data_IF_977624850346
#
_entry.id   IF_977624850346
#
_cell.length_a   1.000
_cell.length_b   1.000
_cell.length_c   1.000
_cell.angle_alpha   90.00
_cell.angle_beta   90.00
_cell.angle_gamma   90.00
#
_symmetry.space_group_name_H-M   'P 1'
#
loop_
_entity.id
_entity.type
_entity.pdbx_description
1 polymer ?
#
# COMPACT_ATOMS: atom_id res chain seq x y z
N UNK A 1 8.34 9.48 14.49
CA UNK A 1 7.55 10.20 15.30
C UNK A 1 8.18 11.97 15.02
N UNK A 2 9.03 11.98 13.99
CA UNK A 2 9.09 13.42 13.55
C UNK A 2 8.35 13.67 12.72
N UNK A 3 7.79 12.87 11.31
CA UNK A 3 6.47 13.08 10.73
C UNK A 3 5.21 12.80 11.39
N UNK A 4 4.74 12.95 12.70
CA UNK A 4 3.52 12.79 13.60
C UNK A 4 4.00 13.66 14.56
N UNK A 5 4.72 15.08 14.98
CA UNK A 5 5.31 15.70 15.74
C UNK A 5 5.39 15.22 17.20
N UNK A 6 5.63 14.07 16.89
CA UNK A 6 5.91 13.50 18.22
C UNK A 6 4.86 12.51 19.63
N UNK A 7 3.47 12.28 18.33
CA UNK A 7 2.67 11.47 18.54
C UNK A 7 2.99 9.78 17.80
N UNK A 8 2.73 9.06 18.72
CA UNK A 8 2.76 7.11 17.80
C UNK A 8 1.53 7.01 17.19
N UNK A 9 1.26 6.37 16.54
CA UNK A 9 0.51 5.89 15.70
C UNK A 9 -0.74 5.04 15.80
N UNK A 10 -1.91 5.79 15.28
CA UNK A 10 -3.04 4.90 15.43
C UNK A 10 -3.09 3.69 14.66
N UNK A 11 -2.95 3.75 13.51
CA UNK A 11 -2.92 2.33 13.00
C UNK A 11 -1.07 1.91 12.23
N UNK A 12 -0.67 1.04 12.37
CA UNK A 12 0.02 0.44 11.65
C UNK A 12 0.00 -0.27 10.77
N UNK A 13 -0.12 -0.42 9.15
CA UNK A 13 0.16 -1.06 7.99
C UNK A 13 1.31 -2.40 7.98
N UNK A 14 1.39 -3.87 8.62
CA UNK A 14 2.71 -4.27 8.60
C UNK A 14 2.55 -5.11 7.47
N UNK A 15 3.58 -4.97 6.62
CA UNK A 15 3.91 -5.82 5.51
C UNK A 15 5.49 -6.78 5.30
N UNK A 16 6.46 -5.70 5.45
CA UNK A 16 7.52 -6.54 5.77
C UNK A 16 7.58 -7.81 6.68
N UNK A 17 7.66 -7.59 8.11
CA UNK A 17 7.78 -9.12 9.02
C UNK A 17 8.81 -8.76 9.51
N UNK A 18 9.25 -9.89 10.17
CA UNK A 18 10.88 -9.70 10.62
C UNK A 18 11.47 -8.25 10.98
N UNK A 19 12.00 -7.35 9.97
CA UNK A 19 12.53 -6.92 10.52
C UNK A 19 11.74 -5.68 10.38
N UNK A 20 10.71 -5.50 10.67
CA UNK A 20 9.83 -4.25 11.20
C UNK A 20 9.19 -4.96 12.61
N UNK A 21 8.67 -5.46 12.63
CA UNK A 21 7.68 -6.05 13.30
C UNK A 21 7.79 -5.53 14.69
N UNK A 22 8.72 -5.40 15.69
CA UNK A 22 9.10 -5.02 16.72
C UNK A 22 8.99 -3.49 16.96
N UNK A 23 10.00 -2.80 15.79
CA UNK A 23 9.39 -1.45 15.49
C UNK A 23 7.95 -1.02 15.52
N UNK A 24 7.45 -1.96 14.54
CA UNK A 24 5.46 -1.55 14.30
C UNK A 24 4.84 -1.79 16.12
N UNK A 25 5.01 -3.08 16.55
CA UNK A 25 4.53 -3.10 17.60
C UNK A 25 5.26 -1.49 18.90
N UNK A 26 5.98 -0.90 18.69
CA UNK A 26 6.58 0.05 19.58
C UNK A 26 6.44 1.13 19.46
N UNK A 27 6.01 1.90 17.79
CA UNK A 27 5.20 2.92 17.62
C UNK A 27 3.44 3.14 17.60
N UNK A 28 3.24 1.76 17.63
CA UNK A 28 1.57 2.20 18.08
C UNK A 28 1.41 2.65 18.87
N UNK A 29 0.49 3.48 18.95
CA UNK A 29 -0.22 4.20 20.70
C UNK A 29 -0.71 2.92 21.31
N UNK A 30 -1.22 3.45 22.42
CA UNK A 30 -1.81 3.31 23.12
C UNK A 30 -3.48 2.84 22.79
N UNK A 31 -3.55 1.74 23.01
CA UNK A 31 -5.17 0.66 22.04
C UNK A 31 -5.01 1.03 20.35
N UNK A 32 -3.95 1.23 19.96
CA UNK A 32 -3.95 1.05 18.46
C UNK A 32 -3.90 -0.48 18.38
N UNK A 33 -3.67 -0.55 16.65
CA UNK A 33 -3.65 -1.33 15.93
C UNK A 33 -2.71 -1.64 15.06
N UNK A 34 -2.23 -3.06 14.78
CA UNK A 34 -0.98 -3.88 14.27
C UNK A 34 -2.08 -4.38 13.04
N UNK A 35 -1.86 -4.01 11.67
CA UNK A 35 -2.38 -4.76 10.46
C UNK A 35 -1.42 -5.54 10.15
N UNK A 36 -1.32 -6.60 10.02
CA UNK A 36 -0.26 -7.52 9.42
C UNK A 36 -1.22 -8.21 7.81
N UNK A 37 -0.93 -8.37 6.71
CA UNK A 37 -1.25 -8.93 5.58
C UNK A 37 0.13 -9.81 4.86
N UNK A 38 1.24 -9.89 5.42
CA UNK A 38 2.59 -10.21 4.74
C UNK A 38 3.79 -10.62 5.44
N UNK A 39 4.61 -11.26 5.43
CA UNK A 39 5.82 -11.39 5.86
C UNK A 39 7.26 -11.72 4.76
N UNK A 40 7.28 -11.03 4.07
CA UNK A 40 8.13 -10.68 3.15
C UNK A 40 9.64 -11.08 3.59
N UNK A 41 9.67 -10.59 4.85
CA UNK A 41 11.21 -10.75 5.95
C UNK A 41 11.37 -11.60 6.38
N UNK A 42 10.43 -12.75 6.90
CA UNK A 42 10.50 -13.76 7.42
C UNK A 42 9.21 -13.63 8.33
N UNK A 43 8.32 -14.97 8.80
CA UNK A 43 7.44 -15.37 9.38
C UNK A 43 7.32 -15.30 11.13
N UNK A 44 8.49 -15.39 11.51
CA UNK A 44 8.40 -15.03 12.98
C UNK A 44 9.24 -13.92 13.11
N UNK A 45 8.30 -13.51 13.98
CA UNK A 45 8.58 -11.86 14.41
C UNK A 45 8.71 -12.47 16.00
N UNK A 46 9.65 -11.38 16.35
CA UNK A 46 10.35 -10.77 18.13
C UNK A 46 9.76 -9.54 18.40
N UNK A 47 9.44 -9.06 19.32
CA UNK A 47 9.25 -8.04 19.86
C UNK A 47 8.69 -8.19 21.49
N UNK A 48 9.49 -6.96 22.17
CA UNK A 48 9.13 -6.60 23.46
C UNK A 48 7.70 -6.68 23.57
N UNK A 49 6.97 -7.83 24.28
CA UNK A 49 5.82 -8.35 24.93
C UNK A 49 4.94 -6.85 25.64
N UNK A 50 5.64 -6.10 26.61
CA UNK A 50 5.25 -5.33 27.53
C UNK A 50 4.61 -4.25 26.43
N UNK A 51 5.28 -3.37 25.39
CA UNK A 51 4.88 -2.92 24.45
C UNK A 51 3.33 -3.27 23.98
N UNK A 52 2.82 -4.50 24.16
CA UNK A 52 1.71 -5.28 23.07
C UNK A 52 0.90 -4.92 24.69
N UNK A 53 0.67 -5.94 25.70
CA UNK A 53 -0.01 -5.68 26.06
C UNK A 53 -0.68 -4.91 27.50
N UNK A 54 1.13 -4.18 28.24
CA UNK A 54 0.69 -2.96 28.93
C UNK A 54 0.04 -1.73 28.37
N UNK A 55 0.12 -1.82 26.79
CA UNK A 55 -0.61 -0.61 25.96
C UNK A 55 -1.75 -1.19 25.56
N UNK A 56 -2.45 -2.25 25.41
CA UNK A 56 -3.99 -2.71 25.29
C UNK A 56 -3.62 -2.31 23.81
N UNK A 57 -2.76 -2.85 23.06
CA UNK A 57 -2.62 -2.69 21.81
C UNK A 57 -3.16 -4.39 20.96
N UNK A 58 -4.03 -4.13 19.75
CA UNK A 58 -4.08 -5.07 18.93
C UNK A 58 -3.03 -5.48 17.69
N UNK A 59 -3.24 -6.92 17.10
CA UNK A 59 -2.44 -7.32 16.19
C UNK A 59 -3.68 -8.06 15.71
N UNK A 60 -3.83 -7.97 14.48
CA UNK A 60 -4.94 -7.97 13.77
C UNK A 60 -4.26 -8.76 12.32
N UNK A 61 -4.98 -9.90 11.90
CA UNK A 61 -4.58 -10.64 10.19
C UNK A 61 -5.35 -10.16 9.69
N UNK A 62 -5.06 -10.17 8.24
CA UNK A 62 -5.93 -9.72 7.18
C UNK A 62 -5.43 -10.51 5.91
N UNK A 63 -6.41 -11.29 5.19
CA UNK A 63 -5.85 -11.78 4.33
C UNK A 63 -7.03 -12.14 3.11
N UNK A 64 -6.15 -11.51 2.00
CA UNK A 64 -7.43 -11.75 0.88
C UNK A 64 -8.28 -10.29 0.71
N UNK A 65 -8.78 -10.80 -0.42
CA UNK A 65 -10.29 -9.69 -0.47
C UNK A 65 -11.14 -10.46 -1.28
N UNK A 66 -12.10 -10.60 -0.88
CA UNK A 66 -13.61 -11.10 -2.26
C UNK A 66 -13.70 -10.32 -2.88
N UNK A 67 -14.46 -10.85 -4.35
CA UNK A 67 -14.80 -9.84 -5.46
C UNK A 67 -15.50 -8.15 -5.31
N UNK A 68 -16.27 -8.75 -4.00
CA UNK A 68 -17.13 -7.47 -3.42
C UNK A 68 -16.43 -6.63 -3.03
N UNK A 69 -15.25 -6.65 -1.95
CA UNK A 69 -14.75 -5.71 -1.34
C UNK A 69 -13.55 -4.99 -2.41
N UNK A 70 -12.96 -5.92 -3.38
CA UNK A 70 -12.08 -5.19 -4.63
C UNK A 70 -13.10 -4.33 -5.22
N UNK A 71 -14.42 -4.96 -5.53
CA UNK A 71 -15.35 -4.10 -6.17
C UNK A 71 -15.43 -2.59 -5.34
N UNK A 72 -16.05 -2.58 -3.73
CA UNK A 72 -15.76 -1.52 -3.22
C UNK A 72 -14.55 -0.53 -3.12
N UNK A 73 -13.60 -1.03 -2.89
CA UNK A 73 -11.92 -0.76 -3.41
C UNK A 73 -11.76 0.38 -4.40
N UNK A 74 -12.29 -0.25 -5.52
CA UNK A 74 -12.67 0.42 -6.78
C UNK A 74 -13.31 1.69 -7.20
N UNK A 75 -14.25 1.60 -5.99
CA UNK A 75 -15.34 2.46 -6.09
C UNK A 75 -14.94 3.80 -5.00
N UNK A 76 -13.85 3.27 -4.15
CA UNK A 76 -13.00 4.17 -3.66
C UNK A 76 -12.24 5.60 -4.10
N UNK A 77 -11.19 4.83 -5.42
CA UNK A 77 -10.70 5.09 -6.27
C UNK A 77 -11.36 5.86 -7.12
N UNK A 78 -11.96 5.44 -7.65
CA UNK A 78 -13.56 6.41 -8.51
C UNK A 78 -13.81 7.59 -7.56
N UNK A 79 -13.79 7.61 -6.42
CA UNK A 79 -14.33 8.42 -5.68
C UNK A 79 -13.02 9.89 -5.32
N UNK A 80 -11.96 9.01 -5.44
CA UNK A 80 -10.45 10.13 -5.49
C UNK A 80 -10.30 9.85 -3.79
N UNK A 81 -10.60 8.75 -3.65
CA UNK A 81 -10.75 8.71 -1.87
C UNK A 81 -8.89 7.82 -1.32
N UNK A 82 -8.68 6.87 -2.76
CA UNK A 82 -7.91 6.06 -2.57
C UNK A 82 -7.57 6.53 -3.97
N UNK A 83 -5.58 6.74 -4.00
CA UNK A 83 -5.19 7.17 -5.14
C UNK A 83 -3.93 6.42 -5.15
N UNK A 84 -4.23 5.38 -5.67
CA UNK A 84 -2.88 4.39 -6.70
C UNK A 84 -2.19 4.98 -7.28
N UNK A 85 -0.94 5.01 -6.70
CA UNK A 85 0.42 5.86 -7.03
C UNK A 85 0.91 5.07 -8.20
N UNK A 86 1.08 5.42 -9.61
CA UNK A 86 1.73 4.58 -10.67
C UNK A 86 2.75 5.36 -11.06
N UNK A 87 3.72 4.37 -11.14
CA UNK A 87 5.29 4.82 -11.41
C UNK A 87 5.23 4.71 -13.28
N UNK A 88 4.91 3.53 -13.76
CA UNK A 88 4.96 3.40 -15.41
C UNK A 88 4.18 2.68 -15.54
N UNK A 89 4.19 2.62 -16.66
CA UNK A 89 2.89 1.68 -17.67
C UNK A 89 3.70 1.11 -19.12
N UNK A 90 3.74 -0.01 -19.37
CA UNK A 90 4.09 -0.64 -20.29
C UNK A 90 2.18 -1.32 -21.40
N UNK A 91 2.74 -1.44 -22.26
CA UNK A 91 1.93 -2.37 -23.25
C UNK A 91 1.98 -3.92 -22.99
N UNK A 92 1.10 -4.56 -23.21
CA UNK A 92 1.09 -6.13 -23.05
C UNK A 92 2.17 -6.54 -23.59
N UNK A 93 2.31 -6.49 -25.05
CA UNK A 93 3.56 -6.89 -25.10
C UNK A 93 4.91 -6.87 -24.82
N UNK A 94 4.91 -5.47 -24.04
CA UNK A 94 6.32 -5.85 -23.13
C UNK A 94 5.77 -5.94 -21.41
N UNK A 95 4.98 -6.59 -21.13
CA UNK A 95 4.89 -7.49 -20.16
C UNK A 95 6.05 -8.03 -19.03
N UNK A 96 6.92 -8.52 -20.43
CA UNK A 96 7.95 -9.23 -19.60
C UNK A 96 8.84 -8.24 -19.01
N UNK A 97 9.21 -7.13 -19.44
CA UNK A 97 9.97 -6.17 -19.09
C UNK A 97 8.99 -5.56 -18.04
N UNK A 98 8.32 -5.11 -17.83
CA UNK A 98 7.24 -4.39 -16.67
C UNK A 98 7.43 -5.64 -15.48
N UNK A 99 7.74 -7.13 -15.51
CA UNK A 99 8.22 -7.79 -14.56
C UNK A 99 9.18 -7.67 -13.64
N UNK A 100 10.26 -7.36 -15.27
CA UNK A 100 11.63 -7.54 -14.66
C UNK A 100 11.60 -5.87 -13.44
N UNK A 101 11.49 -4.60 -14.04
CA UNK A 101 11.34 -3.44 -13.61
C UNK A 101 10.76 -3.83 -11.69
N UNK A 102 9.88 -4.46 -11.99
CA UNK A 102 8.76 -5.24 -10.34
C UNK A 102 10.19 -6.05 -9.83
N UNK A 103 10.66 -6.81 -10.51
CA UNK A 103 11.83 -8.03 -9.85
C UNK A 103 13.04 -7.02 -9.25
N UNK A 104 13.64 -5.96 -10.26
CA UNK A 104 14.26 -5.51 -9.54
C UNK A 104 14.62 -4.31 -8.59
N UNK A 105 12.74 -4.31 -8.38
CA UNK A 105 12.31 -3.36 -7.11
C UNK A 105 13.19 -1.70 -8.13
N UNK A 106 12.98 -0.99 -9.61
CA UNK A 106 13.29 -0.28 -9.86
C UNK A 106 12.57 0.46 -10.15
N UNK A 107 11.47 0.85 -9.27
CA UNK A 107 9.96 1.35 -9.32
C UNK A 107 9.46 2.13 -8.09
N UNK A 108 8.78 3.21 -8.15
CA UNK A 108 8.36 3.57 -7.22
C UNK A 108 7.07 4.16 -7.11
N UNK A 109 6.04 3.14 -6.35
CA UNK A 109 4.24 3.19 -6.96
C UNK A 109 4.05 1.82 -7.76
N UNK A 110 3.29 1.80 -8.45
CA UNK A 110 2.95 0.79 -9.10
C UNK A 110 3.32 0.89 -10.38
N UNK A 111 3.62 -0.37 -11.30
CA UNK A 111 3.73 -0.41 -12.24
C UNK A 111 2.34 -1.13 -12.87
N UNK A 112 2.26 -0.58 -14.14
CA UNK A 112 1.00 -0.71 -15.05
C UNK A 112 1.12 -1.69 -16.36
N UNK A 113 0.25 -2.66 -16.40
CA UNK A 113 -0.13 -3.27 -18.23
C UNK A 113 -1.13 -2.57 -18.84
N UNK A 114 -1.13 -2.53 -19.76
CA UNK A 114 -1.91 -1.75 -20.72
C UNK A 114 -2.58 -3.11 -21.38
N UNK A 115 -4.16 -4.09 -21.17
CA UNK A 115 -4.30 -5.27 -21.68
C UNK A 115 -5.30 -4.64 -22.91
N UNK A 116 -6.41 -4.00 -22.00
CA UNK A 116 -7.46 -3.99 -23.41
C UNK A 116 -7.78 -2.05 -23.43
N UNK A 117 -7.24 -1.20 -22.21
CA UNK A 117 -7.68 0.04 -22.48
C UNK A 117 -6.44 0.58 -23.49
N UNK A 118 -6.91 1.48 -23.75
CA UNK A 118 -6.17 2.48 -24.97
C UNK A 118 -4.97 3.55 -24.31
N UNK A 119 -5.45 3.39 -23.28
CA UNK A 119 -4.43 4.65 -22.21
C UNK A 119 -4.47 4.24 -20.78
N UNK A 120 -3.44 4.44 -20.11
CA UNK A 120 -3.66 4.49 -18.47
C UNK A 120 -4.92 5.47 -18.29
N UNK A 121 -5.78 4.93 -18.07
CA UNK A 121 -7.07 5.05 -17.09
C UNK A 121 -7.05 5.71 -15.87
N UNK A 122 -5.98 4.90 -14.81
CA UNK A 122 -5.74 5.68 -13.76
C UNK A 122 -6.71 5.61 -12.80
N UNK A 123 -7.23 4.25 -13.01
CA UNK A 123 -8.47 3.87 -11.66
C UNK A 123 -9.03 4.62 -11.69
N UNK A 124 -9.53 5.50 -12.46
CA UNK A 124 -10.71 6.92 -12.52
C UNK A 124 -11.07 6.97 -13.45
N UNK A 125 -12.82 6.16 -13.95
CA UNK A 125 -13.31 6.29 -15.05
C UNK A 125 -14.08 7.78 -15.97
N UNK A 126 -13.69 8.89 -14.75
CA UNK A 126 -14.57 10.06 -14.93
C UNK A 126 -13.65 11.09 -15.53
N UNK A 127 -13.50 11.81 -16.20
CA UNK A 127 -12.12 12.40 -17.48
C UNK A 127 -12.16 13.37 -16.19
N UNK A 128 -13.08 14.68 -16.13
CA UNK A 128 -12.77 15.63 -15.34
C UNK A 128 -11.71 15.67 -13.91
N UNK A 129 -12.70 14.03 -13.27
CA UNK A 129 -12.21 14.04 -12.11
C UNK A 129 -10.53 13.11 -12.16
N UNK A 130 -10.69 12.43 -12.81
CA UNK A 130 -8.84 11.64 -13.35
C UNK A 130 -7.89 13.03 -13.67
N UNK A 131 -8.29 14.07 -14.55
CA UNK A 131 -7.53 15.41 -14.94
C UNK A 131 -7.27 15.97 -13.33
N UNK A 132 -8.22 16.17 -12.38
CA UNK A 132 -8.48 17.20 -11.39
C UNK A 132 -7.03 16.34 -10.08
N UNK A 133 -7.48 14.73 -10.42
CA UNK A 133 -6.51 13.76 -9.54
C UNK A 133 -4.68 13.73 -10.65
N UNK A 134 -4.69 14.24 -11.63
CA UNK A 134 -3.60 13.44 -12.42
C UNK A 134 -2.30 14.04 -11.28
N UNK A 135 -1.96 15.16 -10.91
CA UNK A 135 -1.07 15.17 -9.95
C UNK A 135 -0.74 14.53 -9.00
N UNK A 136 -1.66 13.95 -8.13
CA UNK A 136 -1.24 13.12 -7.70
C UNK A 136 -1.18 11.54 -7.52
N UNK A 137 -1.35 11.18 -9.01
CA UNK A 137 -1.95 9.56 -9.82
C UNK A 137 -0.62 9.48 -10.58
N UNK A 138 0.08 10.16 -11.20
CA UNK A 138 1.16 10.56 -11.85
C UNK A 138 2.87 10.89 -10.93
N UNK A 139 2.41 10.85 -9.38
CA UNK A 139 3.70 11.66 -8.61
C UNK A 139 4.80 10.77 -8.60
N UNK A 140 4.74 9.37 -9.16
CA UNK A 140 6.18 8.85 -9.21
C UNK A 140 6.49 9.07 -10.85
N UNK A 141 5.49 8.88 -11.55
CA UNK A 141 5.86 8.46 -12.88
C UNK A 141 7.08 9.55 -13.12
N UNK A 142 7.88 9.01 -14.31
CA UNK A 142 9.55 9.49 -14.59
C UNK A 142 10.63 9.28 -13.16
N UNK A 143 10.51 9.17 -12.57
CA UNK A 143 11.64 9.71 -11.02
C UNK A 143 12.40 8.13 -11.85
#
# INVERSE_FOLDING_TARGET
>A
RELTGGDDIDIVFEHPGRETFGASVYVTRKGGKIVTCASTSGYMHEYDNRYLWMHLKSIIGSHFANYREAYEANRLIDRGMIHPTLSQTFDLADAGAATLEVHHNRHQGKVGVLCLAPEAGLGVSNPEKRERLLPALTRFTGA
#
